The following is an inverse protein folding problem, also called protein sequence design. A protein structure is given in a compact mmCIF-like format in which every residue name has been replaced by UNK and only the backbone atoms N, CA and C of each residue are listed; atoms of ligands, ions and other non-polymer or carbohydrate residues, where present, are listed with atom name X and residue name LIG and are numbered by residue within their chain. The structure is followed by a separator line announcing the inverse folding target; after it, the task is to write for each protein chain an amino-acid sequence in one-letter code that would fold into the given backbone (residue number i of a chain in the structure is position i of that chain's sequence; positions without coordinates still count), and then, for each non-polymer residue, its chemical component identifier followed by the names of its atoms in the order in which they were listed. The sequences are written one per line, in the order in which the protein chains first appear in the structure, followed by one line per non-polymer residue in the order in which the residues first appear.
data_IF_934737409020
#
_entry.id   IF_934737409020
#
_cell.length_a   1.000
_cell.length_b   1.000
_cell.length_c   1.000
_cell.angle_alpha   90.00
_cell.angle_beta   90.00
_cell.angle_gamma   90.00
#
_symmetry.space_group_name_H-M   'P 1'
#
loop_
_entity.id
_entity.type
_entity.pdbx_description
1 polymer ?
#
# COMPACT_ATOMS: atom_id res chain seq x y z
N UNK A 1 -16.83 -3.66 20.18
CA UNK A 1 -17.29 -4.59 19.16
C UNK A 1 -16.86 -3.89 17.50
N UNK A 2 -17.52 -3.11 17.25
CA UNK A 2 -17.08 -2.92 15.79
C UNK A 2 -16.19 -2.28 15.95
N UNK A 3 -15.47 -1.14 16.74
CA UNK A 3 -14.76 -0.32 16.40
C UNK A 3 -13.42 -0.89 16.10
N UNK A 4 -13.27 -2.14 17.20
CA UNK A 4 -12.13 -3.37 17.45
C UNK A 4 -12.05 -4.03 16.15
N UNK A 5 -13.02 -4.75 15.84
CA UNK A 5 -13.26 -5.50 14.45
C UNK A 5 -12.70 -4.47 13.15
N UNK A 6 -13.29 -3.28 12.97
CA UNK A 6 -12.95 -2.43 11.98
C UNK A 6 -11.42 -2.04 12.05
N UNK A 7 -10.82 -1.82 13.11
CA UNK A 7 -9.08 -1.69 13.35
C UNK A 7 -8.13 -2.77 13.03
N UNK A 8 -9.35 -4.09 12.98
CA UNK A 8 -8.26 -5.56 13.02
C UNK A 8 -7.72 -5.62 11.53
N UNK A 9 -9.20 -5.33 10.28
CA UNK A 9 -9.08 -5.14 8.73
C UNK A 9 -8.40 -4.51 8.67
N UNK A 10 -8.10 -3.29 8.64
CA UNK A 10 -7.59 -2.04 8.76
C UNK A 10 -6.29 -2.78 8.89
N UNK A 11 -5.86 -2.97 9.95
CA UNK A 11 -4.01 -3.63 10.49
C UNK A 11 -3.84 -4.71 9.14
N UNK A 12 -5.18 -5.40 8.90
CA UNK A 12 -4.84 -6.52 8.18
C UNK A 12 -4.33 -6.59 6.65
N UNK A 13 -5.34 -5.00 6.38
CA UNK A 13 -4.98 -4.36 4.69
C UNK A 13 -3.72 -3.88 4.78
N UNK A 14 -3.24 -3.11 5.47
CA UNK A 14 -2.37 -2.12 5.93
C UNK A 14 -0.90 -3.14 5.84
N UNK A 15 -1.06 -4.22 6.46
CA UNK A 15 -0.08 -5.21 6.20
C UNK A 15 0.22 -5.99 4.89
N UNK A 16 -0.56 -6.47 4.49
CA UNK A 16 -0.52 -6.79 3.48
C UNK A 16 -0.43 -6.37 2.20
N UNK A 17 -1.02 -4.90 2.12
CA UNK A 17 -0.20 -3.85 1.20
C UNK A 17 0.81 -4.13 1.40
N UNK A 18 1.57 -3.68 2.21
CA UNK A 18 3.18 -3.46 2.69
C UNK A 18 3.84 -5.08 2.16
N UNK A 19 3.47 -6.06 2.17
CA UNK A 19 4.02 -7.32 1.83
C UNK A 19 3.83 -7.09 0.45
N UNK A 20 2.80 -6.91 -0.42
CA UNK A 20 2.90 -6.68 -2.10
C UNK A 20 3.68 -5.66 -2.64
N UNK A 21 3.84 -4.59 -1.51
CA UNK A 21 4.62 -3.77 -2.43
C UNK A 21 6.38 -3.29 -2.20
N UNK A 22 6.56 -4.74 -1.19
CA UNK A 22 7.77 -4.62 -0.43
C UNK A 22 8.88 -5.55 -1.10
N UNK A 23 10.07 -5.56 -1.42
CA UNK A 23 10.83 -6.39 -2.42
C UNK A 23 10.78 -7.58 -2.15
N UNK A 24 10.46 -9.01 -3.07
CA UNK A 24 10.43 -10.57 -2.84
C UNK A 24 9.16 -10.75 -3.04
N UNK A 25 9.09 -12.43 -2.79
CA UNK A 25 7.92 -13.03 -3.04
C UNK A 25 6.32 -12.61 -1.78
N UNK A 26 5.31 -12.54 -1.97
CA UNK A 26 4.39 -12.90 -0.91
C UNK A 26 4.38 -14.43 -0.73
N UNK A 27 3.72 -14.25 0.81
CA UNK A 27 3.69 -15.11 1.60
C UNK A 27 2.38 -15.20 2.14
N UNK A 28 0.88 -16.20 1.80
CA UNK A 28 0.30 -15.77 2.45
C UNK A 28 -0.29 -17.35 3.07
N UNK A 29 -1.20 -18.01 4.17
CA UNK A 29 -0.85 -19.09 4.33
C UNK A 29 -2.95 -19.53 4.10
N UNK A 30 -3.13 -20.44 4.36
CA UNK A 30 -4.26 -21.17 4.16
C UNK A 30 -5.61 -19.93 4.57
N UNK A 31 -6.29 -19.18 4.30
CA UNK A 31 -7.11 -19.13 4.86
C UNK A 31 -6.91 -17.56 5.23
N UNK A 32 -6.04 -16.69 4.73
CA UNK A 32 -5.06 -15.46 4.97
C UNK A 32 -5.73 -14.61 4.18
N UNK A 33 -6.40 -14.94 2.95
CA UNK A 33 -7.31 -14.29 2.05
C UNK A 33 -8.36 -13.67 2.16
N UNK A 34 -9.07 -14.22 3.35
CA UNK A 34 -10.18 -13.54 3.28
C UNK A 34 -10.10 -13.34 5.05
N UNK A 35 -8.85 -13.54 5.92
CA UNK A 35 -8.67 -13.13 7.24
C UNK A 35 -9.24 -14.13 8.13
N UNK A 36 -9.69 -15.54 7.87
CA UNK A 36 -10.09 -16.55 8.78
C UNK A 36 -9.54 -16.63 10.16
N UNK A 37 -10.69 -16.81 11.32
CA UNK A 37 -10.13 -16.32 12.43
C UNK A 37 -9.39 -17.36 13.39
N UNK A 38 -9.61 -18.91 12.83
CA UNK A 38 -9.41 -19.62 13.47
C UNK A 38 -7.99 -20.53 12.81
N UNK A 39 -6.74 -20.98 13.56
CA UNK A 39 -5.49 -21.55 12.91
C UNK A 39 -6.40 -22.47 11.81
N UNK A 40 -5.33 -22.47 10.78
CA UNK A 40 -5.54 -23.91 9.85
C UNK A 40 -5.10 -24.72 10.50
N UNK A 41 -6.26 -25.77 10.35
CA UNK A 41 -6.92 -27.36 10.53
C UNK A 41 -6.95 -28.27 9.47
N UNK A 42 -6.02 -29.00 9.03
CA UNK A 42 -5.80 -30.18 8.26
C UNK A 42 -7.04 -30.96 8.13
N UNK A 43 -7.56 -31.40 9.22
CA UNK A 43 -8.61 -32.08 9.49
C UNK A 43 -10.14 -31.39 9.21
N UNK A 44 -9.77 -29.99 9.27
CA UNK A 44 -11.42 -29.39 8.33
C UNK A 44 -11.38 -28.34 7.64
N UNK A 45 -12.32 -28.07 7.36
CA UNK A 45 -12.76 -27.07 5.94
C UNK A 45 -12.28 -25.39 6.30
N UNK A 46 -11.49 -24.53 5.47
CA UNK A 46 -12.00 -23.17 5.73
C UNK A 46 -12.74 -22.87 6.12
N UNK A 47 -12.63 -21.85 7.27
CA UNK A 47 -14.14 -20.74 7.42
C UNK A 47 -14.76 -19.76 6.03
N UNK A 48 -14.85 -20.81 5.32
CA UNK A 48 -15.72 -20.43 3.81
C UNK A 48 -17.34 -19.44 4.30
N UNK A 49 -17.56 -19.80 5.07
CA UNK A 49 -19.56 -18.77 5.49
C UNK A 49 -18.66 -17.46 5.69
N UNK A 50 -17.70 -17.25 6.15
CA UNK A 50 -17.23 -15.91 6.56
C UNK A 50 -16.48 -14.86 5.47
N UNK A 51 -16.22 -16.03 4.16
CA UNK A 51 -15.26 -15.32 3.15
C UNK A 51 -16.16 -14.04 2.29
N UNK A 52 -17.58 -13.96 2.17
CA UNK A 52 -18.37 -12.81 2.10
C UNK A 52 -18.82 -12.00 3.11
N UNK A 53 -18.69 -11.88 3.93
CA UNK A 53 -18.99 -11.21 5.19
C UNK A 53 -18.46 -9.97 4.94
N UNK A 54 -18.56 -8.98 5.88
CA UNK A 54 -18.10 -7.57 6.40
C UNK A 54 -16.54 -7.84 6.78
N UNK A 55 -15.25 -7.10 6.30
CA UNK A 55 -14.05 -7.37 6.35
C UNK A 55 -13.65 -7.85 5.73
N UNK A 56 -13.88 -9.28 5.91
CA UNK A 56 -13.48 -10.71 5.14
C UNK A 56 -13.84 -10.04 3.90
N UNK A 57 -14.81 -10.13 2.86
CA UNK A 57 -15.16 -9.87 1.54
C UNK A 57 -14.47 -8.77 1.19
N UNK A 58 -13.95 -7.95 1.86
CA UNK A 58 -13.17 -7.06 1.34
C UNK A 58 -11.71 -7.25 1.41
N UNK A 59 -11.53 -7.81 1.90
CA UNK A 59 -10.27 -8.26 2.21
C UNK A 59 -9.84 -9.09 0.97
N UNK A 60 -10.32 -10.31 0.61
CA UNK A 60 -10.47 -11.04 -0.59
C UNK A 60 -10.51 -9.96 -1.84
N UNK A 61 -11.04 -9.00 -1.84
CA UNK A 61 -11.55 -8.21 -2.86
C UNK A 61 -10.13 -7.36 -2.81
N UNK A 62 -9.41 -6.96 -2.09
CA UNK A 62 -8.09 -6.36 -1.98
C UNK A 62 -7.49 -7.23 -2.24
N UNK A 63 -7.12 -8.71 -1.97
CA UNK A 63 -6.42 -9.33 -2.39
C UNK A 63 -6.14 -9.41 -4.03
N UNK A 64 -7.47 -9.86 -4.44
CA UNK A 64 -7.71 -9.67 -6.00
C UNK A 64 -7.07 -8.71 -6.63
N UNK A 65 -7.70 -8.02 -6.48
CA UNK A 65 -6.82 -6.53 -7.12
C UNK A 65 -5.39 -6.07 -6.79
N UNK A 66 -4.56 -6.35 -5.42
CA UNK A 66 -3.58 -6.25 -5.37
C UNK A 66 -2.95 -7.51 -5.98
N UNK A 67 -3.19 -8.79 -6.55
CA UNK A 67 -2.69 -9.65 -7.43
C UNK A 67 -2.80 -9.02 -8.81
N UNK A 68 -3.57 -7.94 -9.32
CA UNK A 68 -3.56 -7.69 -10.62
C UNK A 68 -3.26 -6.44 -10.72
N UNK A 69 -2.42 -5.68 -9.69
CA UNK A 69 -1.99 -4.16 -10.03
C UNK A 69 -0.54 -5.05 -9.87
N UNK A 70 0.15 -6.30 -9.07
CA UNK A 70 0.98 -6.85 -8.68
C UNK A 70 1.94 -7.04 -10.74
N UNK A 71 0.59 -8.19 -10.88
CA UNK A 71 1.32 -8.59 -12.55
C UNK A 71 1.33 -6.88 -14.00
N UNK A 72 0.21 -6.55 -13.99
CA UNK A 72 0.36 -5.33 -14.68
C UNK A 72 1.76 -4.18 -14.13
N UNK A 73 2.42 -4.44 -13.44
CA UNK A 73 3.81 -3.31 -12.97
C UNK A 73 4.42 -4.04 -12.23
N UNK A 74 5.36 -3.83 -13.85
CA UNK A 74 6.68 -4.69 -13.26
C UNK A 74 8.23 -3.68 -12.32
N UNK A 75 7.52 -2.85 -12.13
CA UNK A 75 8.41 -2.03 -10.52
C UNK A 75 8.21 -3.05 -9.47
N UNK A 76 6.81 -3.73 -9.35
CA UNK A 76 6.62 -4.11 -8.21
C UNK A 76 7.91 -5.48 -7.88
N UNK A 77 8.26 -6.17 -9.03
CA UNK A 77 9.00 -7.49 -9.06
C UNK A 77 9.78 -7.58 -9.85
N UNK A 78 9.95 -7.14 -11.32
CA UNK A 78 10.87 -7.35 -11.76
C UNK A 78 12.51 -7.29 -11.53
N UNK A 79 12.97 -6.20 -10.46
CA UNK A 79 14.23 -6.00 -9.74
C UNK A 79 13.73 -6.32 -8.26
N UNK A 80 13.22 -7.20 -8.01
CA UNK A 80 13.24 -8.12 -6.25
C UNK A 80 14.18 -8.09 -5.91
N UNK A 81 15.32 -8.47 -6.35
CA UNK A 81 17.01 -8.78 -6.36
C UNK A 81 18.07 -7.87 -6.64
N UNK A 82 17.65 -7.00 -7.25
CA UNK A 82 18.59 -6.04 -7.69
C UNK A 82 18.49 -4.41 -6.43
N UNK A 83 19.29 -3.87 -6.29
CA UNK A 83 19.06 -2.96 -5.65
C UNK A 83 18.55 -1.43 -6.12
N UNK A 84 18.70 -1.45 -7.76
CA UNK A 84 18.08 -0.20 -8.66
C UNK A 84 16.48 -0.03 -8.54
N UNK A 85 15.93 -1.20 -7.86
CA UNK A 85 14.63 -1.50 -7.85
C UNK A 85 13.81 -1.00 -6.38
N UNK A 86 14.66 -0.82 -5.28
CA UNK A 86 14.18 -0.38 -4.37
C UNK A 86 14.86 0.82 -3.51
N UNK A 87 14.15 1.99 -3.25
CA UNK A 87 14.49 3.31 -2.46
C UNK A 87 14.02 3.51 -1.17
N UNK A 88 14.63 3.59 0.04
CA UNK A 88 13.61 4.19 0.86
C UNK A 88 13.39 5.47 0.73
N UNK A 89 11.76 6.08 0.68
CA UNK A 89 12.09 7.79 0.97
C UNK A 89 11.91 7.92 2.27
N UNK A 90 11.50 6.92 3.41
CA UNK A 90 11.49 7.61 4.57
C UNK A 90 11.12 6.05 5.13
N UNK A 91 12.10 5.61 6.25
CA UNK A 91 12.33 4.65 7.13
C UNK A 91 12.40 5.11 8.31
N UNK A 92 12.16 6.07 8.72
CA UNK A 92 12.61 6.62 10.11
C UNK A 92 11.20 7.42 11.09
N UNK A 93 10.43 7.58 10.27
CA UNK A 93 9.27 8.45 10.43
C UNK A 93 8.74 7.60 12.17
N UNK A 94 9.61 7.57 13.07
CA UNK A 94 9.13 6.40 14.31
C UNK A 94 8.04 7.80 14.73
N UNK A 95 7.86 8.76 14.72
CA UNK A 95 6.29 10.07 15.38
C UNK A 95 5.73 9.31 14.26
N UNK A 96 5.49 9.38 13.19
CA UNK A 96 3.83 9.18 12.41
C UNK A 96 4.14 7.49 12.09
N UNK A 97 4.66 7.26 12.47
CA UNK A 97 4.65 5.35 12.13
C UNK A 97 4.38 5.11 10.13
N UNK A 98 4.82 6.02 9.71
CA UNK A 98 5.19 5.79 8.47
C UNK A 98 5.60 5.38 7.91
N UNK A 99 5.71 4.62 6.96
CA UNK A 99 7.31 4.12 5.95
C UNK A 99 6.48 4.38 4.47
N UNK A 100 7.89 4.57 4.07
CA UNK A 100 7.17 5.03 2.23
C UNK A 100 9.04 4.56 1.44
N UNK A 101 8.45 4.55 0.17
CA UNK A 101 9.87 3.69 -0.17
C UNK A 101 9.35 3.79 -1.84
N UNK A 102 10.24 3.66 -2.69
CA UNK A 102 10.28 3.54 -4.15
C UNK A 102 10.61 2.13 -4.68
N UNK A 103 9.54 1.57 -5.47
CA UNK A 103 10.07 0.77 -6.37
C UNK A 103 10.10 0.74 -7.95
N UNK A 104 10.89 0.35 -8.72
CA UNK A 104 11.08 0.30 -9.94
C UNK A 104 11.46 -0.77 -10.80
N UNK A 105 11.04 -0.28 -12.04
CA UNK A 105 11.06 -1.13 -13.25
C UNK A 105 12.67 -0.84 -13.87
N UNK A 106 13.44 -1.56 -14.70
CA UNK A 106 14.30 -1.93 -15.51
C UNK A 106 14.24 -0.34 -16.51
N UNK A 107 12.50 -0.26 -17.22
CA UNK A 107 12.08 0.28 -18.16
C UNK A 107 11.79 1.76 -17.02
N UNK A 108 11.90 2.13 -16.35
CA UNK A 108 11.72 3.08 -15.27
C UNK A 108 10.31 3.45 -15.14
N UNK A 109 9.55 2.16 -14.62
CA UNK A 109 8.28 2.84 -14.40
C UNK A 109 8.97 2.39 -13.02
N UNK A 110 7.99 3.78 -11.97
CA UNK A 110 8.35 4.25 -10.36
C UNK A 110 7.03 4.07 -9.67
N UNK A 111 6.84 3.42 -8.87
CA UNK A 111 5.87 3.38 -7.90
C UNK A 111 6.31 4.10 -6.67
N UNK A 112 5.98 4.98 -5.81
CA UNK A 112 5.95 5.20 -4.70
C UNK A 112 4.81 4.55 -3.77
N UNK A 113 5.61 3.84 -3.05
CA UNK A 113 4.62 3.20 -1.60
C UNK A 113 4.34 3.51 -0.39
N UNK A 114 3.67 3.86 0.40
CA UNK A 114 3.49 4.76 1.54
C UNK A 114 2.60 3.15 2.49
N UNK A 115 2.96 3.24 3.91
CA UNK A 115 1.95 2.68 4.91
C UNK A 115 2.01 3.43 6.10
N UNK A 116 1.16 3.33 6.73
CA UNK A 116 0.64 3.70 7.61
C UNK A 116 0.67 3.02 9.20
N UNK A 117 1.44 2.77 9.93
CA UNK A 117 0.91 1.36 10.69
C UNK A 117 0.54 2.63 12.12
N UNK A 118 -0.22 3.77 12.00
CA UNK A 118 -0.62 4.75 13.07
C UNK A 118 -2.12 4.34 13.02
N UNK A 119 -2.88 4.55 14.05
CA UNK A 119 -4.95 4.80 14.25
C UNK A 119 -4.71 5.27 13.31
N UNK A 120 -4.35 6.95 13.37
CA UNK A 120 -4.16 8.19 12.96
C UNK A 120 -3.98 8.63 11.71
N UNK A 121 -4.74 9.01 10.66
CA UNK A 121 -4.82 9.35 9.54
C UNK A 121 -3.36 10.45 9.24
N UNK A 122 -2.60 10.48 8.30
CA UNK A 122 -1.40 11.74 7.63
C UNK A 122 -2.30 12.18 6.48
N UNK A 123 -3.20 13.19 6.88
CA UNK A 123 -3.82 14.23 5.94
C UNK A 123 -3.06 14.99 4.96
N UNK A 124 -1.70 15.31 5.37
CA UNK A 124 -1.07 16.43 5.05
C UNK A 124 0.74 15.91 5.13
N UNK A 125 0.50 14.51 4.21
CA UNK A 125 2.17 14.26 4.70
C UNK A 125 3.09 14.40 3.40
N UNK A 126 3.96 14.79 3.50
CA UNK A 126 5.16 15.69 2.35
C UNK A 126 5.91 14.17 2.56
N UNK A 127 6.52 14.21 1.26
CA UNK A 127 7.03 13.24 1.02
C UNK A 127 8.28 13.54 -0.03
N UNK A 128 9.02 12.96 -0.35
CA UNK A 128 10.31 13.45 -1.28
C UNK A 128 9.95 12.47 -2.69
N UNK A 129 10.12 12.97 -3.84
CA UNK A 129 9.98 11.83 -4.53
C UNK A 129 11.43 12.30 -6.06
N UNK A 130 11.61 11.21 -7.00
CA UNK A 130 12.34 11.54 -8.20
C UNK A 130 12.29 12.27 -8.54
N UNK A 131 10.78 12.81 -9.38
CA UNK A 131 10.56 13.78 -10.72
C UNK A 131 9.32 14.52 -9.95
N UNK A 132 9.00 15.74 -10.42
CA UNK A 132 7.98 16.68 -10.67
C UNK A 132 7.29 15.52 -11.48
N UNK A 133 5.59 16.51 -11.32
CA UNK A 133 4.71 15.91 -12.18
C UNK A 133 3.36 14.79 -11.67
N UNK A 134 2.99 14.59 -12.18
CA UNK A 134 1.52 13.62 -11.87
C UNK A 134 1.88 12.18 -11.34
N UNK A 135 1.73 11.94 -10.11
CA UNK A 135 1.63 10.44 -9.54
C UNK A 135 0.19 9.91 -9.32
N UNK A 136 -0.15 9.00 -10.15
CA UNK A 136 -1.73 8.95 -9.92
C UNK A 136 -1.61 7.78 -8.98
N UNK A 137 -2.76 7.85 -7.87
CA UNK A 137 -3.13 6.41 -6.89
C UNK A 137 -3.75 5.56 -7.66
N UNK A 138 -2.82 4.38 -7.53
CA UNK A 138 -3.19 3.41 -8.29
C UNK A 138 -3.94 2.33 -7.21
N UNK A 139 -4.06 2.29 -5.82
CA UNK A 139 -3.79 1.56 -4.43
C UNK A 139 -4.38 2.60 -3.65
N UNK A 140 -5.63 2.01 -3.06
CA UNK A 140 -5.70 3.07 -1.66
C UNK A 140 -6.69 1.78 -1.08
N UNK A 141 -5.32 1.56 0.67
CA UNK A 141 -5.46 0.05 1.49
C UNK A 141 -7.43 0.28 2.14
N UNK A 142 -7.78 1.72 1.82
CA UNK A 142 -9.04 2.50 2.64
C UNK A 142 -10.34 2.60 1.69
N UNK A 143 -9.89 2.06 0.62
CA UNK A 143 -10.89 2.10 -0.41
C UNK A 143 -12.23 1.24 0.08
N UNK A 144 -13.40 2.09 -0.19
CA UNK A 144 -14.99 1.45 0.41
C UNK A 144 -15.32 -0.17 -0.14
N UNK A 145 -14.74 0.08 -1.63
CA UNK A 145 -14.64 -1.66 -1.97
C UNK A 145 -13.92 -2.61 -1.58
N UNK A 146 -13.03 -2.18 -0.36
CA UNK A 146 -12.37 -3.11 0.53
C UNK A 146 -12.68 -2.96 2.10
N UNK A 147 -13.98 -2.60 2.11
CA UNK A 147 -15.20 -2.68 3.34
C UNK A 147 -14.00 -0.95 4.09
N UNK A 148 -13.10 -0.84 3.93
CA UNK A 148 -12.39 0.38 4.22
C UNK A 148 -13.19 2.11 4.50
N UNK A 149 -12.83 2.69 4.71
CA UNK A 149 -13.95 4.42 5.43
C UNK A 149 -14.64 4.92 4.11
N UNK A 150 -13.45 4.74 3.37
CA UNK A 150 -13.32 5.77 1.64
C UNK A 150 -13.30 7.18 2.57
N UNK A 151 -12.73 7.48 2.98
CA UNK A 151 -12.53 9.11 3.73
C UNK A 151 -11.65 9.16 3.51
N UNK A 152 -10.46 8.71 3.17
CA UNK A 152 -8.81 9.09 3.15
C UNK A 152 -8.56 8.92 1.83
N UNK A 153 -7.69 9.56 1.31
CA UNK A 153 -6.90 9.63 -0.24
C UNK A 153 -6.89 10.58 -0.97
N UNK A 154 -6.24 10.39 -2.14
CA UNK A 154 -5.87 11.25 -3.26
C UNK A 154 -6.44 12.09 -3.96
N UNK A 155 -7.27 11.20 -4.20
CA UNK A 155 -8.85 11.60 -5.38
C UNK A 155 -7.91 11.14 -6.86
N UNK A 156 -7.90 9.63 -6.90
CA UNK A 156 -6.76 9.31 -7.77
C UNK A 156 -5.69 10.01 -8.03
N UNK A 157 -4.89 11.30 -7.69
CA UNK A 157 -3.45 11.59 -7.90
C UNK A 157 -2.99 12.67 -7.14
N UNK A 158 -1.58 12.70 -7.10
CA UNK A 158 -1.11 14.17 -6.36
C UNK A 158 -0.50 14.68 -7.32
N UNK A 159 0.29 15.63 -6.97
CA UNK A 159 1.47 16.70 -7.76
C UNK A 159 2.40 16.82 -7.27
N UNK A 160 3.41 16.47 -7.69
CA UNK A 160 5.20 16.35 -7.47
C UNK A 160 5.69 18.04 -7.82
N UNK A 161 6.03 19.15 -6.88
CA UNK A 161 6.68 19.91 -7.57
C UNK A 161 8.08 19.98 -7.12
N UNK A 162 8.74 21.01 -7.99
CA UNK A 162 10.45 21.08 -7.61
C UNK A 162 10.41 21.69 -6.38
N UNK A 163 11.76 20.87 -5.47
CA UNK A 163 12.02 21.20 -4.85
C UNK A 163 13.50 22.21 -4.69
N UNK A 164 14.08 23.23 -3.55
CA UNK A 164 15.05 23.76 -3.61
C UNK A 164 16.04 23.42 -3.95
N UNK A 165 17.26 23.68 -4.22
CA UNK A 165 18.26 22.79 -4.70
C UNK A 165 19.62 22.27 -3.54
N UNK A 166 19.04 23.04 -2.13
CA UNK A 166 19.26 21.87 -0.52
C UNK A 166 18.16 20.82 -0.19
N UNK A 167 17.44 20.46 -1.06
CA UNK A 167 16.46 19.52 -0.99
C UNK A 167 17.22 17.85 -1.02
N UNK A 168 17.43 16.57 -0.24
CA UNK A 168 17.57 15.61 -0.44
C UNK A 168 16.44 15.12 -1.68
N UNK A 169 15.70 15.67 -2.12
CA UNK A 169 14.80 14.77 -3.51
C UNK A 169 14.53 16.20 -4.12
N UNK A 170 14.59 15.97 -5.06
CA UNK A 170 14.43 16.94 -6.71
C UNK A 170 12.81 17.19 -6.86
N UNK A 171 11.62 16.59 -5.88
CA UNK A 171 10.59 16.76 -6.05
C UNK A 171 10.05 16.68 -4.62
N UNK A 172 9.01 16.92 -3.94
CA UNK A 172 7.94 17.14 -2.71
C UNK A 172 6.49 16.90 -3.60
N UNK A 173 5.56 16.20 -2.77
CA UNK A 173 4.26 16.37 -2.92
C UNK A 173 3.57 15.69 -1.38
N UNK A 174 1.98 16.39 -1.43
CA UNK A 174 1.65 16.43 -0.08
C UNK A 174 0.87 15.32 -0.23
N UNK A 175 0.65 14.16 0.14
CA UNK A 175 -0.17 12.79 0.55
C UNK A 175 -0.98 12.40 1.62
N UNK A 176 -1.97 12.50 0.86
CA UNK A 176 -3.30 11.81 2.46
C UNK A 176 -2.99 10.17 2.45
N UNK A 177 -2.43 9.75 3.52
CA UNK A 177 -2.25 8.27 4.18
C UNK A 177 -3.08 7.95 5.17
N UNK A 178 -4.02 7.22 4.94
CA UNK A 178 -5.29 6.53 5.54
C UNK A 178 -4.58 5.98 7.09
N UNK A 179 -5.36 6.09 8.43
CA UNK A 179 -5.12 5.35 9.26
C UNK A 179 -5.25 4.09 8.92
N UNK A 180 -3.54 3.12 9.74
CA UNK A 180 -3.47 1.74 9.47
C UNK A 180 -4.03 1.36 7.79
N UNK A 181 -3.20 2.22 6.93
CA UNK A 181 -3.57 1.74 5.94
C UNK A 181 -2.21 2.09 4.87
N UNK A 182 -2.25 1.98 3.50
CA UNK A 182 -1.57 2.28 2.61
C UNK A 182 -2.13 2.75 0.99
N UNK A 183 -1.24 3.26 0.40
CA UNK A 183 -1.32 4.08 -0.79
C UNK A 183 -0.08 3.98 -1.43
N UNK A 184 -0.20 3.68 -3.15
CA UNK A 184 0.49 3.85 -3.83
C UNK A 184 0.35 4.60 -5.48
N UNK A 185 1.37 5.03 -5.78
CA UNK A 185 1.60 5.93 -6.53
C UNK A 185 2.34 6.07 -7.64
N UNK A 186 1.60 5.56 -8.54
CA UNK A 186 2.53 5.44 -9.72
C UNK A 186 2.97 6.97 -10.41
N UNK A 187 4.03 6.93 -11.03
CA UNK A 187 4.46 8.09 -11.56
C UNK A 187 3.86 8.11 -13.43
N UNK A 188 3.27 9.08 -14.17
CA UNK A 188 2.75 8.70 -15.10
C UNK A 188 4.13 9.46 -15.87
N UNK A 189 5.21 9.81 -15.26
CA UNK A 189 5.92 10.58 -16.57
C UNK A 189 6.78 9.67 -16.88
N UNK A 190 7.23 8.81 -17.75
CA UNK A 190 7.98 7.75 -19.05
C UNK A 190 8.46 8.55 -19.33
N UNK A 191 9.98 8.23 -19.17
CA UNK A 191 11.20 8.99 -20.18
C UNK A 191 11.26 7.96 -21.04
#
# INVERSE_FOLDING_TARGET
GDVYKRQQFASLRAYYSYMWSFPGKQLIFMGCEFGQRHEFDESTSLEWFVADLWGHGGLKRMFRDLNHIYREHPALWQMDSDPRGFTWINANDAGGNVFSWLRRSEDGETIACLTNFSPNPQTQYSIGLPRTGVWQEIFNSDAAEYDGTGQFGNLGRVVAHACADNDSWPARATVCVPSLGSVWLLSLIHI
#
